data_IF_963499428987
#
_entry.id   IF_963499428987
#
_cell.length_a   1.000
_cell.length_b   1.000
_cell.length_c   1.000
_cell.angle_alpha   90.00
_cell.angle_beta   90.00
_cell.angle_gamma   90.00
#
_symmetry.space_group_name_H-M   'P 1'
#
loop_
_entity.id
_entity.type
_entity.pdbx_description
1 polymer ?
#
# COMPACT_ATOMS: atom_id res chain seq x y z
N UNK A 1 3.43 31.51 6.99
CA UNK A 1 3.04 30.23 6.40
C UNK A 1 3.95 28.67 6.98
N UNK A 2 3.67 28.79 8.16
CA UNK A 2 4.92 27.32 8.84
C UNK A 2 4.77 26.42 9.39
N UNK A 3 3.60 26.48 10.22
CA UNK A 3 3.31 24.84 10.96
C UNK A 3 1.94 24.36 10.79
N UNK A 4 1.19 25.17 10.68
CA UNK A 4 0.02 24.18 10.63
C UNK A 4 -0.11 23.81 9.34
N UNK A 5 0.36 23.59 8.02
CA UNK A 5 0.86 22.93 7.14
C UNK A 5 1.47 21.98 7.07
N UNK A 6 2.53 21.56 7.35
CA UNK A 6 3.39 20.49 7.44
C UNK A 6 2.89 19.79 8.76
N UNK A 7 2.09 20.10 9.60
CA UNK A 7 0.78 19.06 10.68
C UNK A 7 -0.33 18.67 9.83
N UNK A 8 -0.98 19.86 8.73
CA UNK A 8 -1.96 18.75 8.02
C UNK A 8 -1.94 17.74 7.47
N UNK A 9 -0.48 17.96 6.36
CA UNK A 9 -0.13 17.36 5.78
C UNK A 9 0.22 15.98 6.23
N UNK A 10 1.43 16.11 7.39
CA UNK A 10 1.47 14.32 8.06
C UNK A 10 -0.07 13.68 8.79
N UNK A 11 -0.91 14.52 9.32
CA UNK A 11 -2.39 14.14 9.53
C UNK A 11 -3.08 13.59 8.50
N UNK A 12 -3.03 13.60 7.56
CA UNK A 12 -3.35 13.69 5.96
C UNK A 12 -2.99 12.05 5.57
N UNK A 13 -1.55 12.19 5.57
CA UNK A 13 -0.87 10.78 5.11
C UNK A 13 -0.87 9.86 6.02
N UNK A 14 -0.91 10.14 7.75
CA UNK A 14 -1.31 9.13 8.24
C UNK A 14 -2.18 8.40 8.71
N UNK A 15 -3.46 9.34 8.16
CA UNK A 15 -5.19 8.97 7.77
C UNK A 15 -5.00 8.11 6.23
N UNK A 16 -4.15 8.77 5.33
CA UNK A 16 -3.90 7.12 4.21
C UNK A 16 -3.51 5.76 4.27
N UNK A 17 -2.75 6.39 5.14
CA UNK A 17 -1.61 5.27 5.97
C UNK A 17 -2.59 4.09 6.76
N UNK A 18 -3.08 5.05 7.78
CA UNK A 18 -4.46 4.13 8.21
C UNK A 18 -4.77 3.49 7.32
N UNK A 19 -5.81 4.05 6.51
CA UNK A 19 -6.84 3.25 5.58
C UNK A 19 -6.50 2.46 5.06
N UNK A 20 -5.17 2.59 4.31
CA UNK A 20 -4.33 1.03 3.68
C UNK A 20 -4.40 -0.14 4.06
N UNK A 21 -3.90 0.33 5.92
CA UNK A 21 -3.21 -1.05 6.37
C UNK A 21 -4.64 -1.50 6.77
N UNK A 22 -5.64 -1.06 6.97
CA UNK A 22 -6.77 -1.79 7.65
C UNK A 22 -7.41 -2.21 6.47
N UNK A 23 -7.59 -1.23 5.44
CA UNK A 23 -8.02 -1.91 4.21
C UNK A 23 -7.62 -3.26 3.93
N UNK A 24 -6.00 -3.56 3.93
CA UNK A 24 -4.91 -4.69 3.89
C UNK A 24 -6.07 -5.83 4.47
N UNK A 25 -5.77 -5.67 5.80
CA UNK A 25 -6.19 -6.65 7.02
C UNK A 25 -7.78 -7.14 6.98
N UNK A 26 -8.94 -6.02 6.42
CA UNK A 26 -10.15 -6.55 6.36
C UNK A 26 -10.10 -7.45 4.94
N UNK A 27 -9.48 -6.95 4.00
CA UNK A 27 -9.43 -7.81 3.01
C UNK A 27 -8.62 -9.73 2.97
N UNK A 28 -8.11 -9.62 3.65
CA UNK A 28 -6.69 -10.75 4.48
C UNK A 28 -8.13 -11.91 4.88
N UNK A 29 -8.63 -10.95 5.76
CA UNK A 29 -10.00 -11.75 7.29
C UNK A 29 -10.78 -12.03 6.60
N UNK A 30 -11.27 -11.62 4.85
CA UNK A 30 -12.55 -11.76 4.54
C UNK A 30 -12.16 -12.41 3.75
N UNK A 31 -11.05 -13.11 2.73
CA UNK A 31 -10.72 -14.27 2.57
C UNK A 31 -10.48 -15.68 3.18
N UNK A 32 -10.56 -15.44 4.24
CA UNK A 32 -10.82 -16.26 5.42
C UNK A 32 -12.48 -16.47 6.03
N UNK A 33 -12.97 -15.73 5.05
CA UNK A 33 -14.87 -15.59 5.76
C UNK A 33 -15.41 -14.99 7.06
N UNK A 34 -14.11 -14.74 7.77
CA UNK A 34 -14.61 -13.88 9.53
C UNK A 34 -14.21 -12.25 8.88
N UNK A 35 -15.12 -12.06 9.72
CA UNK A 35 -15.98 -10.48 9.83
C UNK A 35 -15.00 -9.29 10.40
N UNK A 36 -14.25 -8.95 9.84
CA UNK A 36 -12.78 -7.73 10.09
C UNK A 36 -13.16 -7.31 11.47
N UNK A 37 -14.70 -6.82 11.75
CA UNK A 37 -14.49 -6.15 13.23
C UNK A 37 -14.29 -7.24 14.06
N UNK A 38 -13.92 -8.10 14.55
CA UNK A 38 -13.56 -9.46 15.00
C UNK A 38 -12.40 -9.30 15.09
N UNK A 39 -11.44 -9.01 14.27
CA UNK A 39 -10.27 -9.42 14.24
C UNK A 39 -9.43 -8.10 13.58
N UNK A 40 -9.83 -6.84 14.83
CA UNK A 40 -8.84 -6.06 14.25
C UNK A 40 -7.56 -6.20 14.97
N UNK A 41 -6.53 -5.95 14.37
CA UNK A 41 -4.84 -5.92 14.14
C UNK A 41 -4.44 -4.65 15.25
N UNK A 42 -3.12 -4.54 15.91
CA UNK A 42 -2.66 -3.53 16.74
C UNK A 42 -2.53 -2.68 15.63
N UNK A 43 -2.66 -1.45 16.26
CA UNK A 43 -2.59 -0.23 15.67
C UNK A 43 -0.81 0.57 15.35
N UNK A 44 0.04 -0.49 15.80
CA UNK A 44 1.56 -0.42 15.39
C UNK A 44 1.63 -1.33 13.65
N UNK A 45 0.81 -2.54 13.84
CA UNK A 45 0.53 -3.28 12.72
C UNK A 45 0.20 -2.54 11.49
N UNK A 46 -1.41 -2.33 11.62
CA UNK A 46 -1.88 -1.14 10.54
C UNK A 46 -1.04 -0.14 10.09
N UNK A 47 0.27 0.90 10.88
CA UNK A 47 0.80 1.96 9.98
C UNK A 47 2.27 1.42 9.63
N UNK A 48 2.44 0.32 10.04
CA UNK A 48 3.99 -0.44 9.18
C UNK A 48 3.06 -0.75 8.28
N UNK A 49 2.17 -1.78 8.08
CA UNK A 49 1.54 -2.34 6.48
C UNK A 49 1.08 -1.37 5.68
N UNK A 50 0.56 -0.53 6.33
CA UNK A 50 0.00 0.58 5.46
C UNK A 50 0.70 1.45 4.96
N UNK A 51 1.82 2.12 5.36
CA UNK A 51 3.17 2.54 5.63
C UNK A 51 4.14 2.23 4.45
N UNK A 52 4.12 0.82 4.36
CA UNK A 52 4.81 0.35 3.13
C UNK A 52 4.06 0.38 2.01
N UNK A 53 2.73 0.14 1.82
CA UNK A 53 1.93 0.11 0.39
C UNK A 53 1.93 1.80 -0.01
N UNK A 54 1.50 2.77 1.14
CA UNK A 54 1.77 4.10 0.63
C UNK A 54 2.73 4.64 0.65
N UNK A 55 4.00 3.95 1.13
CA UNK A 55 5.40 4.45 0.59
C UNK A 55 5.55 3.92 -1.06
N UNK A 56 5.64 2.70 -1.16
CA UNK A 56 5.66 2.21 -2.52
C UNK A 56 5.52 2.78 -3.38
N UNK A 57 3.96 2.84 -3.76
CA UNK A 57 3.20 3.90 -4.80
C UNK A 57 3.63 5.22 -4.66
N UNK A 58 4.11 6.08 -3.32
CA UNK A 58 4.33 7.38 -3.51
C UNK A 58 5.66 7.18 -4.00
N UNK A 59 6.77 6.81 -3.99
CA UNK A 59 7.70 6.70 -4.28
C UNK A 59 7.92 5.82 -6.21
N UNK A 60 7.45 5.22 -6.57
CA UNK A 60 7.12 4.49 -8.21
C UNK A 60 6.28 6.14 -8.59
N UNK A 61 5.20 6.91 -7.67
CA UNK A 61 5.59 7.70 -8.62
C UNK A 61 6.03 9.38 -8.92
N UNK A 62 6.85 9.61 -7.51
CA UNK A 62 8.96 10.01 -7.54
C UNK A 62 9.46 9.20 -9.07
N UNK A 63 9.59 8.11 -9.25
CA UNK A 63 9.99 7.67 -10.44
C UNK A 63 9.92 8.34 -11.31
N UNK A 64 8.45 8.37 -11.90
CA UNK A 64 7.61 8.39 -12.49
C UNK A 64 7.75 10.25 -13.13
N UNK A 65 7.74 10.74 -11.98
CA UNK A 65 7.90 12.14 -12.22
C UNK A 65 9.15 12.29 -12.38
N UNK A 66 10.03 11.62 -11.96
CA UNK A 66 12.07 12.51 -12.46
C UNK A 66 12.10 11.85 -13.95
N UNK A 67 11.65 10.33 -14.67
CA UNK A 67 11.54 10.33 -16.07
C UNK A 67 10.91 10.99 -16.56
N UNK A 68 9.27 11.50 -16.13
CA UNK A 68 8.69 12.74 -17.03
C UNK A 68 9.70 14.16 -17.19
N UNK A 69 10.22 14.69 -15.94
CA UNK A 69 10.96 15.81 -16.18
C UNK A 69 12.64 15.53 -16.82
N UNK A 70 13.31 14.41 -16.66
CA UNK A 70 14.35 14.30 -17.30
C UNK A 70 14.17 14.17 -19.28
N UNK A 71 13.01 13.37 -18.78
CA UNK A 71 12.70 13.14 -20.70
C UNK A 71 12.02 14.69 -21.47
N UNK A 72 11.26 15.49 -20.87
CA UNK A 72 10.62 16.57 -20.94
C UNK A 72 12.54 17.71 -21.24
N UNK A 73 13.16 18.03 -20.08
CA UNK A 73 14.74 18.58 -20.11
C UNK A 73 15.30 18.04 -21.30
N UNK A 74 15.01 16.93 -21.83
CA UNK A 74 16.01 16.30 -22.51
C UNK A 74 14.86 16.22 -24.37
N UNK A 75 13.98 16.58 -24.32
CA UNK A 75 13.30 17.02 -25.77
C UNK A 75 13.63 18.36 -26.19
N UNK A 76 13.87 19.33 -24.80
CA UNK A 76 13.72 20.39 -24.89
C UNK A 76 15.46 21.20 -25.32
N UNK A 77 16.24 20.70 -24.71
CA UNK A 77 17.59 20.93 -24.81
C UNK A 77 17.78 20.27 -26.04
N UNK A 78 17.50 18.80 -26.73
CA UNK A 78 17.69 18.54 -28.62
C UNK A 78 16.71 19.42 -29.03
N UNK A 79 15.61 19.75 -29.23
CA UNK A 79 15.17 20.99 -29.74
C UNK A 79 15.75 21.63 -29.91
N UNK A 80 16.38 22.72 -29.14
CA UNK A 80 16.89 24.15 -28.74
C UNK A 80 18.63 24.01 -29.26
N UNK A 81 19.24 22.79 -29.33
CA UNK A 81 20.60 22.09 -29.82
C UNK A 81 20.53 22.32 -31.44
N UNK A 82 19.09 21.70 -31.87
CA UNK A 82 18.77 21.18 -33.43
C UNK A 82 18.55 22.84 -34.11
N UNK A 83 17.42 23.46 -33.20
CA UNK A 83 17.73 25.07 -33.56
C UNK A 83 18.79 25.40 -34.04
N UNK A 84 19.87 25.85 -33.18
CA UNK A 84 21.11 25.99 -33.02
C UNK A 84 22.26 25.55 -34.07
N UNK A 85 21.62 24.24 -34.31
CA UNK A 85 22.58 23.90 -35.14
C UNK A 85 22.17 24.36 -37.19
N UNK A 86 20.51 24.39 -36.88
CA UNK A 86 19.89 24.71 -38.43
C UNK A 86 20.15 26.75 -38.66
N UNK A 87 20.75 27.10 -37.61
CA UNK A 87 20.08 28.89 -37.57
C UNK A 87 21.88 29.47 -37.55
N UNK A 88 22.92 28.21 -37.62
CA UNK A 88 24.52 28.58 -38.37
C UNK A 88 24.87 29.93 -37.69
N UNK A 89 25.25 30.32 -36.61
CA UNK A 89 26.26 30.94 -36.22
C UNK A 89 26.11 32.61 -36.50
N UNK A 90 24.86 33.03 -36.95
CA UNK A 90 24.25 34.16 -37.11
C UNK A 90 23.74 34.85 -35.50
N UNK A 91 24.18 35.53 -34.77
CA UNK A 91 24.29 36.37 -33.86
C UNK A 91 23.22 36.22 -32.98
N UNK A 92 23.61 35.35 -31.83
CA UNK A 92 22.47 35.53 -30.75
C UNK A 92 23.03 36.32 -29.62
N UNK A 93 22.23 37.92 -30.32
CA UNK A 93 22.24 38.64 -29.35
C UNK A 93 20.97 39.53 -29.42
N UNK A 94 20.18 38.95 -29.36
CA UNK A 94 19.44 40.13 -28.43
C UNK A 94 18.73 39.33 -27.04
N UNK A 95 18.65 40.11 -26.69
CA UNK A 95 18.27 39.92 -25.15
C UNK A 95 17.00 39.57 -24.69
N UNK A 96 16.79 37.86 -24.52
CA UNK A 96 15.41 37.31 -24.07
C UNK A 96 14.81 37.84 -22.70
N UNK A 97 14.26 38.93 -22.89
CA UNK A 97 13.75 39.59 -22.22
C UNK A 97 11.96 39.48 -21.87
N UNK A 98 11.75 38.83 -23.11
CA UNK A 98 10.08 38.35 -22.89
C UNK A 98 9.29 36.88 -22.50
N UNK A 99 10.44 36.34 -21.88
CA UNK A 99 9.93 35.16 -21.01
C UNK A 99 9.76 34.86 -19.70
N UNK A 100 9.73 36.30 -18.89
CA UNK A 100 9.22 36.21 -17.55
C UNK A 100 7.62 36.64 -17.36
N UNK A 101 7.19 37.04 -18.42
CA UNK A 101 5.65 36.90 -18.35
C UNK A 101 5.11 35.24 -18.41
N UNK A 102 5.47 34.71 -19.00
CA UNK A 102 4.55 33.22 -19.85
C UNK A 102 5.38 32.39 -18.51
N UNK A 103 6.55 32.54 -17.87
CA UNK A 103 6.98 31.91 -16.11
C UNK A 103 6.00 32.21 -15.45
N UNK A 104 5.96 33.54 -14.85
CA UNK A 104 5.48 33.95 -13.93
C UNK A 104 4.05 33.89 -14.11
N UNK A 105 3.59 33.85 -15.43
CA UNK A 105 1.75 33.43 -15.72
C UNK A 105 1.45 32.08 -15.38
N UNK A 106 2.63 30.78 -15.87
CA UNK A 106 1.84 29.42 -15.57
C UNK A 106 2.13 29.58 -14.00
N UNK A 107 3.45 29.75 -13.20
CA UNK A 107 3.04 29.61 -11.73
C UNK A 107 1.83 30.33 -11.41
N UNK A 108 1.35 31.06 -11.72
CA UNK A 108 0.51 31.95 -10.87
C UNK A 108 -1.29 31.05 -11.31
N UNK A 109 -0.98 30.59 -11.79
CA UNK A 109 -2.72 30.18 -12.65
C UNK A 109 -2.77 28.37 -11.84
N UNK A 110 -1.70 28.11 -11.44
CA UNK A 110 -1.84 26.59 -10.40
C UNK A 110 -1.99 26.66 -9.11
N UNK A 111 -3.15 26.38 -8.73
CA UNK A 111 -2.82 26.79 -7.13
C UNK A 111 -2.28 25.23 -6.26
N UNK A 112 -1.02 26.03 -5.85
CA UNK A 112 -0.23 24.35 -5.55
C UNK A 112 -0.76 23.87 -4.11
N UNK A 113 -1.60 24.15 -3.95
CA UNK A 113 -2.99 23.71 -2.60
C UNK A 113 -4.02 22.79 -3.11
N UNK A 114 -4.20 22.90 -4.39
CA UNK A 114 -5.39 21.92 -4.48
C UNK A 114 -4.78 20.84 -5.22
N UNK A 115 -3.61 21.28 -5.92
CA UNK A 115 -3.22 19.85 -6.56
C UNK A 115 -2.41 19.01 -5.38
N UNK A 116 -1.85 19.46 -4.02
CA UNK A 116 -1.45 18.41 -3.42
C UNK A 116 -2.67 17.84 -2.77
N UNK A 117 -3.73 18.39 -2.45
CA UNK A 117 -4.65 17.76 -1.90
C UNK A 117 -5.47 17.18 -2.20
N UNK A 118 -5.50 16.80 -4.24
CA UNK A 118 -5.81 16.02 -4.98
C UNK A 118 -4.94 15.27 -5.39
N UNK A 119 -3.66 15.14 -5.34
CA UNK A 119 -2.59 13.78 -5.09
C UNK A 119 -2.85 13.54 -3.86
N UNK A 120 -3.35 14.13 -2.59
CA UNK A 120 -3.51 13.19 -1.39
C UNK A 120 -4.43 11.92 -1.52
N UNK A 121 -5.79 12.78 -2.07
CA UNK A 121 -6.75 12.12 -2.11
C UNK A 121 -6.58 10.61 -3.26
N UNK A 122 -6.53 10.93 -4.60
CA UNK A 122 -5.52 9.92 -5.54
C UNK A 122 -5.24 8.90 -4.45
N UNK A 123 -3.50 9.23 -3.63
CA UNK A 123 -3.01 8.99 -2.79
C UNK A 123 -3.56 7.37 -2.00
N UNK A 124 -4.64 8.33 -1.63
CA UNK A 124 -5.44 7.98 -0.18
C UNK A 124 -6.59 6.43 -0.88
N UNK A 125 -7.19 6.76 -2.07
CA UNK A 125 -7.92 5.88 -3.17
C UNK A 125 -6.93 4.30 -3.52
N UNK A 126 -5.44 4.60 -4.31
CA UNK A 126 -4.68 3.98 -4.77
C UNK A 126 -3.94 3.08 -3.81
N UNK A 127 -3.56 3.44 -2.66
CA UNK A 127 -3.26 3.08 -1.56
C UNK A 127 -4.47 1.84 -0.56
N UNK A 128 -5.40 2.76 -0.41
CA UNK A 128 -6.53 1.75 -0.02
C UNK A 128 -6.86 0.62 -1.16
N UNK A 129 -7.05 0.75 -2.72
CA UNK A 129 -7.29 -0.66 -3.37
C UNK A 129 -5.46 -0.85 -3.33
N UNK A 130 -4.93 -0.77 -3.71
CA UNK A 130 -3.38 -1.76 -3.11
C UNK A 130 -3.06 -2.43 -2.09
N UNK A 131 -3.61 -2.23 -0.97
CA UNK A 131 -3.86 -2.54 0.22
C UNK A 131 -5.19 -4.12 0.28
N UNK A 132 -6.13 -3.31 -0.34
CA UNK A 132 -6.91 -5.22 -0.82
C UNK A 132 -6.71 -5.80 -1.63
N UNK A 133 -5.42 -5.84 -2.43
CA UNK A 133 -5.02 -6.65 -3.54
C UNK A 133 -3.81 -7.07 -2.65
N UNK A 134 -3.55 -6.76 -1.97
CA UNK A 134 -2.39 -7.51 -1.00
C UNK A 134 -2.67 -8.08 -0.09
N UNK A 135 -3.58 -7.78 0.79
CA UNK A 135 -4.49 -8.69 1.92
C UNK A 135 -5.11 -9.83 0.86
N UNK A 136 -5.78 -9.77 -0.28
CA UNK A 136 -5.75 -11.11 -1.08
C UNK A 136 -4.89 -12.00 -1.38
N UNK A 137 -3.80 -11.45 -1.95
CA UNK A 137 -2.18 -12.32 -2.09
C UNK A 137 -1.70 -12.72 -0.99
N UNK A 138 -1.58 -11.83 0.20
CA UNK A 138 -0.97 -12.52 1.54
C UNK A 138 -2.25 -14.03 1.79
N UNK A 139 -3.43 -13.43 1.91
CA UNK A 139 -4.39 -14.97 2.09
C UNK A 139 -4.44 -15.69 1.46
N UNK A 140 -3.88 -15.67 0.24
CA UNK A 140 -3.42 -17.01 -1.09
C UNK A 140 -1.88 -17.66 -0.39
N UNK A 141 -1.02 -16.66 -0.23
CA UNK A 141 -0.12 -17.24 0.19
C UNK A 141 0.14 -17.61 1.79
N UNK A 142 -0.18 -17.65 2.18
CA UNK A 142 -0.71 -18.07 3.56
C UNK A 142 -1.46 -19.09 3.41
N UNK A 143 -2.46 -19.48 2.44
CA UNK A 143 -3.14 -20.68 2.21
C UNK A 143 -1.82 -21.78 1.71
N UNK A 144 -1.50 -21.32 0.67
CA UNK A 144 -0.34 -22.40 0.41
C UNK A 144 0.76 -22.66 1.37
N UNK A 145 1.20 -22.49 1.88
CA UNK A 145 2.09 -22.24 3.39
C UNK A 145 1.35 -22.18 4.59
N UNK A 146 0.44 -22.98 4.65
CA UNK A 146 -0.18 -23.23 6.05
C UNK A 146 0.90 -23.92 7.21
N UNK A 147 0.82 -23.62 8.36
CA UNK A 147 1.58 -24.15 9.08
C UNK A 147 0.42 -24.89 9.93
N UNK A 148 0.19 -26.30 9.75
CA UNK A 148 -0.61 -27.29 10.22
C UNK A 148 -0.54 -27.31 11.51
N UNK A 149 -1.68 -27.20 12.24
CA UNK A 149 -1.72 -27.19 13.51
C UNK A 149 -2.94 -29.14 13.50
N UNK A 150 -2.40 -29.59 14.92
CA UNK A 150 -3.23 -30.81 15.46
C UNK A 150 -4.15 -30.27 16.25
N UNK A 151 -5.43 -30.42 16.42
CA UNK A 151 -6.03 -29.84 17.83
C UNK A 151 -7.02 -31.45 17.80
N UNK A 152 -6.67 -31.71 19.27
CA UNK A 152 -7.37 -33.33 20.11
C UNK A 152 -8.50 -32.56 20.80
N UNK A 153 -9.71 -32.95 20.19
CA UNK A 153 -11.24 -32.62 21.34
C UNK A 153 -11.37 -34.17 21.71
N UNK A 154 -11.53 -34.65 22.70
CA UNK A 154 -12.68 -35.49 23.19
C UNK A 154 -12.03 -37.26 22.62
N UNK A 155 -10.36 -37.34 22.05
CA UNK A 155 -10.05 -38.53 21.35
C UNK A 155 -10.39 -38.18 20.05
N UNK A 156 -10.57 -37.49 19.65
CA UNK A 156 -10.41 -37.34 18.07
C UNK A 156 -9.65 -35.82 17.63
N UNK A 157 -8.73 -36.71 16.69
CA UNK A 157 -7.60 -35.85 15.80
C UNK A 157 -7.92 -34.77 15.00
N UNK A 158 -7.72 -33.51 15.10
CA UNK A 158 -8.49 -32.70 13.41
C UNK A 158 -7.16 -32.17 13.37
N UNK A 159 -6.69 -32.37 12.01
CA UNK A 159 -5.77 -31.03 11.29
C UNK A 159 -6.63 -30.05 10.53
N UNK A 160 -5.54 -28.91 11.06
CA UNK A 160 -6.35 -27.26 10.95
C UNK A 160 -5.52 -26.66 10.61
N UNK A 161 -5.90 -25.66 9.44
CA UNK A 161 -4.25 -24.60 9.34
C UNK A 161 -4.55 -23.26 10.48
N UNK A 162 -3.77 -23.04 11.42
CA UNK A 162 -3.65 -22.08 11.84
C UNK A 162 -3.57 -20.82 11.53
N UNK A 163 -4.04 -20.06 11.45
CA UNK A 163 -3.77 -18.15 11.10
C UNK A 163 -3.96 -16.87 11.76
N UNK A 164 -4.07 -17.44 13.49
CA UNK A 164 -3.98 -16.48 14.27
C UNK A 164 -3.50 -16.89 15.58
N UNK A 165 -2.93 -16.46 16.51
CA UNK A 165 -3.12 -16.90 17.92
C UNK A 165 -3.26 -15.12 18.64
N UNK A 166 -4.67 -15.06 19.02
CA UNK A 166 -4.43 -14.21 20.25
C UNK A 166 -4.13 -14.84 21.32
N UNK A 167 -4.26 -13.94 22.36
CA UNK A 167 -3.67 -14.26 23.82
C UNK A 167 -4.57 -15.61 24.49
N UNK A 168 -5.84 -15.68 23.94
CA UNK A 168 -6.71 -16.71 24.33
C UNK A 168 -7.53 -17.27 23.23
N UNK A 169 -7.49 -17.41 22.00
CA UNK A 169 -7.90 -17.96 21.15
C UNK A 169 -6.76 -18.49 19.95
N UNK A 170 -7.42 -19.43 19.05
CA UNK A 170 -6.50 -19.58 18.30
C UNK A 170 -7.57 -19.44 17.15
N UNK A 171 -7.35 -18.90 15.78
CA UNK A 171 -8.19 -19.39 14.80
C UNK A 171 -8.09 -20.12 13.70
N UNK A 172 -8.79 -20.98 13.23
CA UNK A 172 -7.80 -22.03 12.38
C UNK A 172 -9.16 -22.10 11.06
N UNK A 173 -8.56 -22.86 9.85
CA UNK A 173 -9.32 -23.05 9.35
C UNK A 173 -9.24 -24.67 8.38
N UNK A 174 -10.38 -25.22 8.29
CA UNK A 174 -10.17 -26.86 7.93
C UNK A 174 -10.49 -26.92 6.67
N UNK A 175 -9.64 -27.67 6.00
CA UNK A 175 -9.75 -27.95 4.72
C UNK A 175 -10.30 -28.98 4.71
N UNK A 176 -11.89 -29.14 4.29
CA UNK A 176 -12.75 -30.62 4.29
C UNK A 176 -12.81 -30.38 2.68
N UNK A 177 -12.69 -31.85 2.05
CA UNK A 177 -13.14 -32.23 0.74
C UNK A 177 -14.32 -30.92 0.00
N UNK A 178 -15.07 -30.61 1.19
CA UNK A 178 -16.07 -29.73 0.38
C UNK A 178 -15.90 -28.11 0.74
N UNK A 179 -14.40 -27.76 0.33
CA UNK A 179 -14.03 -26.51 0.43
C UNK A 179 -13.40 -25.93 2.33
N UNK A 180 -12.87 -24.79 2.47
CA UNK A 180 -12.21 -23.87 3.24
C UNK A 180 -13.54 -23.78 4.39
N UNK A 181 -13.40 -24.64 5.65
CA UNK A 181 -14.61 -23.82 6.97
C UNK A 181 -13.83 -23.73 7.46
N UNK A 182 -14.11 -22.30 8.35
CA UNK A 182 -13.26 -21.75 9.16
C UNK A 182 -13.94 -21.61 10.54
N UNK A 183 -13.57 -21.78 11.85
CA UNK A 183 -13.63 -22.27 12.84
C UNK A 183 -13.13 -21.45 13.83
N UNK A 184 -13.71 -20.57 14.99
CA UNK A 184 -12.77 -20.04 15.89
C UNK A 184 -13.28 -20.65 17.25
N UNK A 185 -11.99 -21.03 18.06
CA UNK A 185 -11.96 -21.50 19.22
C UNK A 185 -11.46 -20.97 20.26
N UNK A 186 -12.08 -20.78 21.61
CA UNK A 186 -11.00 -20.12 22.29
C UNK A 186 -10.25 -21.65 23.01
N UNK A 187 -8.91 -21.17 23.47
CA UNK A 187 -7.68 -22.22 23.99
C UNK A 187 -8.49 -23.11 25.29
N UNK A 188 -9.26 -22.37 26.31
CA UNK A 188 -9.75 -23.10 26.80
C UNK A 188 -10.58 -24.31 26.94
N UNK A 189 -11.48 -24.51 25.53
CA UNK A 189 -11.70 -25.56 24.82
C UNK A 189 -10.86 -26.57 24.16
N UNK A 190 -9.94 -26.45 23.56
CA UNK A 190 -8.99 -27.54 23.32
C UNK A 190 -8.48 -27.99 24.33
N UNK A 191 -8.17 -29.35 24.36
CA UNK A 191 -7.57 -30.26 25.59
C UNK A 191 -5.74 -30.05 24.97
N UNK A 192 -6.26 -30.38 23.68
CA UNK A 192 -4.69 -29.90 23.76
C UNK A 192 -4.50 -29.49 22.32
N UNK A 193 -3.56 -28.61 21.78
CA UNK A 193 -2.97 -28.04 20.78
C UNK A 193 -1.44 -28.50 20.02
N UNK A 194 -1.08 -29.15 19.32
CA UNK A 194 -0.11 -29.35 18.99
C UNK A 194 0.33 -28.69 17.80
N UNK A 195 1.55 -27.86 17.44
CA UNK A 195 1.80 -27.15 16.33
C UNK A 195 2.76 -28.60 15.26
N UNK A 196 2.86 -28.63 13.89
CA UNK A 196 3.20 -29.39 13.54
C UNK A 196 4.59 -28.67 12.74
N UNK A 197 6.16 -29.68 12.45
CA UNK A 197 6.53 -28.57 11.81
C UNK A 197 6.59 -28.45 9.98
N UNK A 198 6.74 -27.03 9.66
CA UNK A 198 6.20 -27.14 8.34
C UNK A 198 7.04 -28.42 7.53
N UNK A 199 6.20 -28.92 6.84
CA UNK A 199 6.20 -29.95 5.31
C UNK A 199 7.54 -29.46 4.92
N UNK A 200 8.20 -30.15 4.80
CA UNK A 200 9.69 -29.56 3.91
C UNK A 200 9.25 -29.40 2.14
N UNK A 201 9.57 -28.18 1.65
CA UNK A 201 9.22 -28.61 0.26
C UNK A 201 9.74 -29.31 -0.76
#
# INVERSE_FOLDING_TARGET
>A
MKVIEPISSALLLTGCIYAAGVSQNNSFMRSFGVNPEFSQPSIDKIFYDGGLITFEIFYNHLIYAFWFITTFFGVITTALLIFLLIKGSQSLIEPYNQTKPIFSFCCSLIPTGTLILTYIIFLSFSSFQKGQTDGVKLSQIFIERCHWIEITQDSKSERACAFRKDKDSIWYYKINSDGIKINSKLLSSANEITYMEPEKP
#
